data_IF_592828412048
#
_entry.id   IF_592828412048
#
_cell.length_a   1.000
_cell.length_b   1.000
_cell.length_c   1.000
_cell.angle_alpha   90.00
_cell.angle_beta   90.00
_cell.angle_gamma   90.00
#
_symmetry.space_group_name_H-M   'P 1'
#
loop_
_entity.id
_entity.type
_entity.pdbx_description
1 polymer ?
#
# COMPACT_ATOMS: atom_id res chain seq x y z
N UNK A 1 1.46 -3.79 17.90
CA UNK A 1 0.83 -3.90 16.39
C UNK A 1 -0.62 -4.27 17.13
N UNK A 2 -1.46 -3.23 16.85
CA UNK A 2 -2.86 -3.44 17.26
C UNK A 2 -3.15 -4.31 16.06
N UNK A 3 -4.37 -5.03 16.50
CA UNK A 3 -5.04 -6.31 15.53
C UNK A 3 -6.14 -5.41 14.50
N UNK A 4 -6.09 -4.36 14.57
CA UNK A 4 -7.63 -4.39 13.78
C UNK A 4 -7.58 -2.77 13.17
N UNK A 5 -6.52 -1.81 12.88
CA UNK A 5 -6.83 -0.63 12.30
C UNK A 5 -7.22 0.36 12.46
N UNK A 6 -7.57 0.43 13.80
CA UNK A 6 -8.55 1.65 14.60
C UNK A 6 -7.99 3.07 14.90
N UNK A 7 -8.08 3.75 14.32
CA UNK A 7 -7.62 5.06 14.75
C UNK A 7 -7.69 5.40 16.31
N UNK A 8 -6.47 5.66 16.56
CA UNK A 8 -6.11 6.43 17.94
C UNK A 8 -5.81 7.64 17.89
N UNK A 9 -6.17 8.49 18.65
CA UNK A 9 -5.52 9.34 19.03
C UNK A 9 -4.23 10.09 19.16
N UNK A 10 -3.98 8.88 20.75
CA UNK A 10 -3.19 8.96 21.45
C UNK A 10 -1.88 8.48 20.31
N UNK A 11 -1.45 7.35 19.53
CA UNK A 11 -0.93 7.21 18.43
C UNK A 11 -0.66 8.21 17.28
N UNK A 12 -1.32 9.32 16.91
CA UNK A 12 -0.73 10.06 16.10
C UNK A 12 0.26 11.19 17.15
N UNK A 13 -0.30 11.41 18.45
CA UNK A 13 0.25 12.59 19.57
C UNK A 13 1.41 11.59 19.75
N UNK A 14 2.13 10.64 20.03
CA UNK A 14 3.23 9.70 19.97
C UNK A 14 3.68 10.06 18.80
N UNK A 15 3.62 9.93 17.75
CA UNK A 15 4.37 9.97 16.60
C UNK A 15 4.66 11.38 16.07
N UNK A 16 3.74 12.53 16.31
CA UNK A 16 3.57 13.89 16.50
C UNK A 16 5.09 14.52 17.13
N UNK A 17 5.04 13.86 18.60
CA UNK A 17 6.05 13.98 19.67
C UNK A 17 6.95 13.99 19.23
N UNK A 18 7.55 12.45 18.59
CA UNK A 18 8.71 11.80 17.93
C UNK A 18 9.20 12.65 17.07
N UNK A 19 8.41 13.37 16.61
CA UNK A 19 9.32 14.38 15.58
C UNK A 19 9.33 16.14 15.69
N UNK A 20 8.86 16.01 17.40
CA UNK A 20 9.56 17.42 17.81
C UNK A 20 10.55 17.94 18.47
N UNK A 21 12.02 17.08 18.09
CA UNK A 21 13.04 17.02 18.33
C UNK A 21 13.73 18.28 18.39
N UNK A 22 14.06 18.87 18.96
CA UNK A 22 15.16 20.38 19.03
C UNK A 22 14.36 21.16 18.29
N UNK A 23 13.42 22.02 18.70
CA UNK A 23 12.56 23.23 18.49
C UNK A 23 12.50 23.38 16.81
N UNK A 24 12.34 22.43 16.11
CA UNK A 24 11.32 22.26 14.60
C UNK A 24 10.85 21.38 14.32
N UNK A 25 9.62 22.55 13.80
CA UNK A 25 7.89 21.32 13.63
C UNK A 25 8.83 20.63 13.00
N UNK A 26 8.71 19.06 13.06
CA UNK A 26 9.33 17.98 11.78
C UNK A 26 8.42 18.47 10.43
N UNK A 27 9.01 17.62 9.55
CA UNK A 27 8.54 18.08 8.18
C UNK A 27 7.36 17.44 7.63
N UNK A 28 6.40 17.95 7.24
CA UNK A 28 4.91 17.24 7.08
C UNK A 28 5.05 16.16 6.35
N UNK A 29 6.13 15.56 5.60
CA UNK A 29 6.23 14.68 4.42
C UNK A 29 6.67 13.66 5.76
N UNK A 30 7.40 13.71 7.02
CA UNK A 30 8.23 12.69 7.49
C UNK A 30 7.01 12.06 8.79
N UNK A 31 5.97 13.48 9.05
CA UNK A 31 5.32 12.97 9.93
C UNK A 31 4.25 11.61 9.22
N UNK A 32 4.07 12.08 7.42
CA UNK A 32 2.57 11.38 7.03
C UNK A 32 3.45 10.30 6.88
N UNK A 33 4.51 10.27 6.69
CA UNK A 33 5.11 8.61 6.26
C UNK A 33 5.33 7.73 7.69
N UNK A 34 5.54 8.50 8.77
CA UNK A 34 5.12 7.51 9.96
C UNK A 34 4.04 7.15 10.53
N UNK A 35 2.39 7.69 9.86
CA UNK A 35 1.51 7.16 10.09
C UNK A 35 1.24 6.46 8.92
N UNK A 36 1.76 6.69 7.69
CA UNK A 36 1.53 5.46 6.46
C UNK A 36 2.02 4.70 7.23
N UNK A 37 3.45 3.97 7.72
CA UNK A 37 4.13 3.13 8.20
C UNK A 37 2.88 2.39 9.52
N UNK A 38 2.62 3.38 9.99
CA UNK A 38 1.76 2.64 11.04
C UNK A 38 0.40 1.86 11.05
N UNK A 39 -0.34 2.78 10.28
CA UNK A 39 -1.88 2.53 10.02
C UNK A 39 -1.82 1.90 8.19
N UNK A 40 -0.54 2.27 7.55
CA UNK A 40 -0.44 1.69 5.92
C UNK A 40 -1.35 2.38 5.45
N UNK A 41 -1.82 3.25 5.70
CA UNK A 41 -3.26 4.68 5.07
C UNK A 41 -2.79 5.65 5.94
N UNK A 42 -3.21 6.96 5.44
CA UNK A 42 -3.40 8.55 6.18
C UNK A 42 -5.31 8.61 6.57
N UNK A 43 -5.70 8.00 7.73
CA UNK A 43 -6.63 8.22 8.09
C UNK A 43 -6.71 9.80 7.98
N UNK A 44 -8.10 10.34 7.86
CA UNK A 44 -8.37 11.76 7.86
C UNK A 44 -8.15 12.26 9.12
N UNK A 45 -8.48 11.99 9.96
CA UNK A 45 -8.55 12.45 11.11
C UNK A 45 -7.59 12.77 11.54
N UNK A 46 -6.01 11.75 11.61
CA UNK A 46 -4.68 12.14 11.83
C UNK A 46 -3.97 13.21 10.78
N UNK A 47 -4.61 13.60 9.22
CA UNK A 47 -4.42 14.22 8.29
C UNK A 47 -4.66 15.85 8.94
N UNK A 48 -6.07 15.72 9.57
CA UNK A 48 -6.70 17.06 10.57
C UNK A 48 -5.73 17.42 11.40
N UNK A 49 -5.57 16.65 12.02
CA UNK A 49 -4.75 16.67 13.85
C UNK A 49 -3.14 16.86 13.12
N UNK A 50 -2.53 16.56 12.41
CA UNK A 50 -0.92 16.85 11.38
C UNK A 50 -0.86 18.09 10.80
N UNK A 51 -2.02 18.53 10.47
CA UNK A 51 -2.48 19.81 9.83
C UNK A 51 -2.57 20.68 11.32
N UNK A 52 -3.17 20.85 12.31
CA UNK A 52 -3.55 21.66 13.21
C UNK A 52 -2.17 21.91 13.80
N UNK A 53 -1.44 20.65 14.33
CA UNK A 53 -0.02 20.96 15.03
C UNK A 53 0.94 21.81 14.61
N UNK A 54 1.49 21.46 13.05
CA UNK A 54 2.31 21.74 12.26
C UNK A 54 2.23 23.25 11.71
N UNK A 55 0.22 23.84 12.07
CA UNK A 55 -0.01 25.11 11.93
C UNK A 55 -0.48 25.12 10.30
N UNK A 56 -0.44 24.25 9.40
CA UNK A 56 -0.02 23.90 8.00
C UNK A 56 -1.76 24.12 7.33
N UNK A 57 -2.18 24.63 6.29
CA UNK A 57 -3.66 24.20 6.18
C UNK A 57 -4.25 22.92 5.54
N UNK A 58 -4.88 22.62 5.86
CA UNK A 58 -5.13 20.92 5.60
C UNK A 58 -5.50 20.81 4.39
N UNK A 59 -5.46 21.68 3.38
CA UNK A 59 -5.19 21.69 1.78
C UNK A 59 -4.15 21.07 1.28
N UNK A 60 -2.84 21.90 2.40
CA UNK A 60 -1.78 21.35 1.65
C UNK A 60 -1.35 20.20 2.46
N UNK A 61 -1.96 19.61 3.64
CA UNK A 61 -1.74 18.40 3.44
C UNK A 61 -2.09 17.09 3.31
N UNK A 62 -3.95 17.38 2.28
CA UNK A 62 -3.99 16.45 1.29
C UNK A 62 -3.37 17.20 0.46
N UNK A 63 -2.74 17.73 -0.45
CA UNK A 63 -2.02 18.10 -1.48
C UNK A 63 -1.15 17.02 -1.72
N UNK A 64 -0.06 17.05 -0.16
CA UNK A 64 1.30 16.74 -0.01
C UNK A 64 0.69 15.06 -0.51
N UNK A 65 -0.14 14.44 0.86
CA UNK A 65 -0.62 13.04 0.53
C UNK A 65 -1.27 12.49 -0.55
N UNK A 66 -1.76 13.71 -1.66
CA UNK A 66 -1.92 13.16 -3.05
C UNK A 66 -0.82 13.03 -4.20
N UNK A 67 -0.07 13.74 -3.78
CA UNK A 67 1.26 14.17 -4.97
C UNK A 67 2.12 12.70 -5.02
N UNK A 68 2.70 12.56 -3.75
CA UNK A 68 3.19 11.62 -3.23
C UNK A 68 2.59 9.79 -3.63
N UNK A 69 2.90 9.04 -4.58
CA UNK A 69 2.20 7.52 -4.86
C UNK A 69 2.58 6.75 -3.42
N UNK A 70 3.59 6.96 -2.41
CA UNK A 70 4.08 6.36 -1.08
C UNK A 70 2.51 6.51 -0.58
N UNK A 71 1.94 7.46 -0.07
CA UNK A 71 0.83 7.87 0.55
C UNK A 71 -0.41 7.46 -0.12
N UNK A 72 -1.58 6.90 0.55
CA UNK A 72 -3.21 5.64 0.46
C UNK A 72 -3.71 6.73 1.48
N UNK A 73 -5.02 7.07 0.72
CA UNK A 73 -5.99 8.02 1.42
C UNK A 73 -6.84 6.99 2.03
N UNK A 74 -6.72 5.41 1.26
CA UNK A 74 -7.43 4.29 1.12
C UNK A 74 -6.80 3.30 2.53
N UNK A 75 -7.70 2.38 3.28
CA UNK A 75 -7.33 1.35 4.22
C UNK A 75 -6.61 0.36 2.89
N UNK A 76 -5.49 0.22 3.42
CA UNK A 76 -4.54 -1.34 2.46
C UNK A 76 -4.53 -2.57 3.16
N UNK A 77 -5.48 -3.49 2.52
CA UNK A 77 -4.73 -4.47 2.74
C UNK A 77 -3.41 -4.98 3.47
N UNK A 78 -3.69 -6.48 4.33
CA UNK A 78 -2.35 -6.68 4.77
C UNK A 78 -0.92 -7.38 3.65
N UNK A 79 -1.73 -7.66 3.00
CA UNK A 79 -0.83 -8.05 1.42
C UNK A 79 -1.24 -7.04 -0.08
N UNK A 80 -0.17 -6.47 -0.14
CA UNK A 80 -0.10 -5.38 -1.71
C UNK A 80 0.20 -6.19 -2.94
N UNK A 81 -0.29 -6.82 -3.42
CA UNK A 81 -0.37 -7.20 -4.41
C UNK A 81 0.02 -6.63 -6.24
N UNK A 82 1.40 -6.13 -6.23
CA UNK A 82 1.45 -4.77 -7.35
C UNK A 82 1.84 -5.82 -9.05
N UNK A 83 1.37 -5.70 -10.06
CA UNK A 83 0.95 -6.53 -11.06
C UNK A 83 1.74 -5.39 -12.30
N UNK A 84 2.88 -6.25 -12.65
CA UNK A 84 3.46 -4.92 -13.84
C UNK A 84 3.03 -5.17 -15.39
N UNK A 85 2.24 -4.23 -15.14
CA UNK A 85 1.33 -4.22 -16.87
C UNK A 85 2.81 -3.23 -17.97
N UNK A 86 4.34 -3.36 -17.50
CA UNK A 86 4.87 -2.32 -18.62
C UNK A 86 4.97 -3.43 -19.86
N UNK A 87 5.14 -2.45 -21.24
CA UNK A 87 5.38 -3.09 -22.31
C UNK A 87 5.82 -4.35 -22.39
N UNK A 88 6.74 -4.92 -22.15
CA UNK A 88 7.49 -5.92 -21.83
C UNK A 88 6.98 -6.91 -21.51
N UNK A 89 6.38 -6.85 -20.20
CA UNK A 89 5.18 -7.47 -19.48
C UNK A 89 4.12 -8.14 -20.13
N UNK A 90 2.78 -7.03 -20.26
CA UNK A 90 1.84 -7.15 -21.22
C UNK A 90 2.16 -8.05 -22.51
N UNK A 91 3.35 -7.58 -23.25
CA UNK A 91 3.71 -8.87 -24.47
C UNK A 91 3.59 -10.28 -24.04
N UNK A 92 4.22 -10.21 -23.00
CA UNK A 92 4.59 -11.36 -22.21
C UNK A 92 2.91 -12.56 -21.30
N UNK A 93 1.79 -11.34 -21.41
CA UNK A 93 0.69 -12.03 -21.30
C UNK A 93 0.37 -11.50 -19.68
N UNK A 94 1.06 -10.10 -19.14
CA UNK A 94 0.79 -10.19 -17.60
C UNK A 94 -0.55 -9.45 -17.50
N UNK A 95 -1.43 -9.07 -18.05
CA UNK A 95 -2.87 -9.24 -18.71
C UNK A 95 -3.96 -9.97 -18.14
N UNK A 96 -3.38 -11.54 -18.33
CA UNK A 96 -3.71 -12.84 -18.03
C UNK A 96 -3.82 -13.08 -16.45
N UNK A 97 -2.41 -12.80 -16.33
CA UNK A 97 -1.97 -12.86 -14.64
C UNK A 97 -3.05 -12.13 -14.22
N UNK A 98 -3.19 -10.63 -14.13
CA UNK A 98 -4.11 -9.63 -13.42
C UNK A 98 -5.73 -10.52 -13.61
N UNK A 99 -5.54 -10.69 -14.79
CA UNK A 99 -7.37 -11.27 -14.60
C UNK A 99 -7.76 -12.34 -14.09
N UNK A 100 -6.51 -13.16 -13.77
CA UNK A 100 -6.45 -14.41 -12.68
C UNK A 100 -6.11 -13.83 -11.51
N UNK A 101 -5.42 -13.25 -10.99
CA UNK A 101 -5.70 -12.50 -9.68
C UNK A 101 -6.95 -12.20 -9.39
N UNK A 102 -7.73 -10.98 -10.56
CA UNK A 102 -9.09 -10.16 -10.20
C UNK A 102 -9.90 -11.42 -9.83
N UNK A 103 -9.85 -12.36 -11.21
CA UNK A 103 -11.06 -13.41 -10.04
C UNK A 103 -10.75 -14.49 -9.24
N UNK A 104 -9.81 -14.61 -8.51
CA UNK A 104 -9.63 -15.02 -7.65
C UNK A 104 -9.86 -14.20 -6.21
N UNK A 105 -9.24 -13.15 -6.28
CA UNK A 105 -9.39 -12.27 -5.22
C UNK A 105 -10.63 -11.56 -5.11
N UNK A 106 -11.78 -11.91 -6.58
CA UNK A 106 -13.11 -10.41 -6.71
C UNK A 106 -12.53 -9.34 -6.19
N UNK A 107 -11.20 -8.54 -6.44
CA UNK A 107 -11.03 -7.30 -6.25
C UNK A 107 -10.93 -7.04 -7.82
N UNK A 108 -10.97 -5.67 -8.22
CA UNK A 108 -10.11 -4.85 -8.78
C UNK A 108 -8.94 -4.05 -8.71
N UNK A 109 -7.72 -3.64 -9.76
CA UNK A 109 -6.80 -2.74 -9.41
C UNK A 109 -7.60 -1.58 -8.96
N UNK A 110 -7.02 -1.29 -7.51
CA UNK A 110 -6.70 -0.30 -6.70
C UNK A 110 -8.10 -0.33 -5.66
N UNK A 111 -8.02 -2.00 -5.44
CA UNK A 111 -9.36 -2.18 -4.31
C UNK A 111 -8.17 -2.57 -3.53
N UNK A 112 -9.39 -2.84 -1.70
CA UNK A 112 -9.14 -4.12 -1.30
C UNK A 112 -9.57 -4.93 -1.10
N UNK A 113 -9.71 -5.87 -0.69
CA UNK A 113 -10.97 -7.26 -0.45
C UNK A 113 -11.55 -6.79 0.84
N UNK A 114 -12.68 -7.12 0.92
CA UNK A 114 -13.89 -6.84 2.05
C UNK A 114 -12.90 -7.28 3.65
N UNK A 115 -12.38 -8.66 3.61
CA UNK A 115 -11.31 -9.10 4.51
C UNK A 115 -10.30 -8.34 5.43
N UNK A 116 -9.72 -7.15 4.16
CA UNK A 116 -8.67 -6.28 4.44
C UNK A 116 -7.08 -7.17 4.10
N UNK A 117 -7.13 -8.80 3.53
CA UNK A 117 -6.10 -9.59 3.58
C UNK A 117 -5.28 -8.76 2.41
N UNK A 118 -5.92 -8.61 0.95
CA UNK A 118 -5.42 -8.24 -0.09
C UNK A 118 -5.96 -6.99 -0.58
N UNK A 119 -4.56 -6.03 -1.07
CA UNK A 119 -4.87 -5.05 -1.89
C UNK A 119 -4.47 -5.29 -3.30
N UNK A 120 -5.26 -5.06 -4.62
CA UNK A 120 -4.66 -5.33 -5.74
C UNK A 120 -4.18 -3.99 -6.62
N UNK A 121 -2.85 -4.13 -6.98
CA UNK A 121 -2.38 -2.49 -7.91
C UNK A 121 -1.83 -2.90 -8.74
N UNK A 122 -1.80 -1.96 -9.91
CA UNK A 122 -0.47 -2.48 -11.03
C UNK A 122 0.02 -1.32 -11.10
N UNK A 123 1.01 -1.66 -11.89
CA UNK A 123 2.00 -0.09 -12.02
C UNK A 123 2.95 -0.39 -13.61
N UNK A 124 3.31 1.20 -13.79
CA UNK A 124 3.72 0.29 -15.39
C UNK A 124 4.72 -0.01 -15.43
N UNK A 125 5.83 -0.13 -14.78
CA UNK A 125 7.10 -0.86 -15.05
C UNK A 125 8.00 -0.98 -13.15
N UNK A 126 8.39 -1.94 -13.38
CA UNK A 126 9.23 -2.52 -12.54
C UNK A 126 10.78 -2.88 -11.98
N UNK A 127 10.69 -2.58 -13.71
CA UNK A 127 12.30 -2.00 -14.38
C UNK A 127 12.86 -3.54 -14.19
N UNK A 128 11.90 -4.75 -13.97
CA UNK A 128 12.99 -6.01 -14.23
C UNK A 128 12.41 -6.80 -15.31
N UNK A 129 12.61 -6.29 -16.38
CA UNK A 129 12.27 -6.91 -17.68
C UNK A 129 12.06 -8.38 -18.20
N UNK A 130 13.42 -8.32 -18.20
CA UNK A 130 13.88 -9.89 -18.31
C UNK A 130 13.39 -10.96 -17.44
N UNK A 131 13.04 -10.79 -16.30
CA UNK A 131 11.43 -11.68 -15.31
C UNK A 131 10.41 -11.43 -15.71
N UNK A 132 10.08 -10.89 -16.80
CA UNK A 132 8.46 -10.35 -16.56
C UNK A 132 7.77 -12.03 -17.43
N UNK A 133 6.42 -12.29 -16.63
CA UNK A 133 5.72 -11.06 -16.31
C UNK A 133 5.72 -10.74 -14.77
N UNK A 134 5.83 -9.92 -14.05
CA UNK A 134 6.18 -9.77 -12.69
C UNK A 134 4.72 -9.29 -12.19
N UNK A 135 4.85 -9.96 -10.95
CA UNK A 135 4.43 -9.85 -9.30
C UNK A 135 4.75 -9.81 -8.65
N UNK A 136 4.98 -8.44 -7.67
CA UNK A 136 5.30 -8.02 -6.46
C UNK A 136 4.43 -8.25 -5.42
N UNK A 137 4.41 -8.79 -4.53
CA UNK A 137 3.77 -8.81 -3.05
C UNK A 137 5.01 -8.55 -2.19
N UNK A 138 4.24 -7.51 -1.26
CA UNK A 138 4.75 -6.75 0.07
C UNK A 138 6.51 -6.88 -0.28
N UNK A 139 7.12 -6.15 -1.60
CA UNK A 139 8.49 -5.91 -1.94
C UNK A 139 9.10 -7.43 -2.63
N UNK A 140 8.07 -8.66 -2.47
CA UNK A 140 8.96 -9.72 -2.77
C UNK A 140 8.51 -10.00 -4.45
N UNK A 141 9.30 -9.81 -4.91
CA UNK A 141 9.61 -10.34 -6.77
C UNK A 141 9.18 -11.34 -7.45
N UNK A 142 7.84 -11.81 -7.78
CA UNK A 142 7.84 -13.23 -8.45
C UNK A 142 7.97 -12.92 -10.13
N UNK A 143 8.53 -13.69 -10.56
CA UNK A 143 9.32 -13.47 -12.07
C UNK A 143 8.38 -14.86 -13.29
N UNK A 144 8.40 -14.26 -14.45
CA UNK A 144 7.71 -15.49 -15.21
C UNK A 144 6.62 -15.79 -15.07
N UNK A 145 5.36 -14.99 -14.20
CA UNK A 145 4.28 -14.82 -13.94
C UNK A 145 3.66 -15.76 -15.16
N UNK A 146 2.39 -16.66 -14.89
CA UNK A 146 1.30 -17.23 -15.62
C UNK A 146 -0.07 -17.45 -14.31
N UNK A 147 -1.06 -17.56 -15.11
CA UNK A 147 -2.18 -17.83 -14.38
C UNK A 147 -2.18 -19.27 -13.29
N UNK A 148 -1.45 -20.03 -13.69
CA UNK A 148 -1.51 -21.21 -12.57
C UNK A 148 -0.52 -20.38 -11.54
N UNK A 149 0.89 -20.26 -11.55
CA UNK A 149 1.99 -19.54 -10.62
C UNK A 149 0.87 -18.24 -10.05
N UNK A 150 0.08 -17.71 -10.84
CA UNK A 150 -0.81 -16.66 -9.96
C UNK A 150 -1.62 -17.24 -8.84
N UNK A 151 -2.31 -18.29 -8.99
CA UNK A 151 -3.22 -18.93 -8.11
C UNK A 151 -2.32 -19.70 -7.21
N UNK A 152 -1.44 -20.19 -7.26
CA UNK A 152 -0.29 -20.81 -6.64
C UNK A 152 0.47 -19.95 -5.63
N UNK A 153 0.77 -18.69 -6.00
CA UNK A 153 0.92 -17.64 -5.05
C UNK A 153 0.05 -17.38 -3.99
N UNK A 154 -1.01 -17.20 -4.54
CA UNK A 154 -2.00 -16.56 -4.13
C UNK A 154 -2.65 -17.65 -2.67
N UNK A 155 -2.48 -18.57 -3.06
CA UNK A 155 -3.28 -19.88 -2.19
C UNK A 155 -1.35 -20.36 -0.89
N UNK A 156 -0.47 -19.82 -1.30
CA UNK A 156 1.01 -19.78 -0.34
C UNK A 156 0.72 -18.88 0.61
N UNK A 157 0.17 -17.62 0.17
CA UNK A 157 0.12 -16.40 0.98
C UNK A 157 -0.95 -16.64 1.94
N UNK A 158 -2.40 -17.01 1.12
CA UNK A 158 -3.53 -17.65 2.26
C UNK A 158 -3.77 -18.51 3.26
N UNK A 159 -2.54 -19.57 2.98
CA UNK A 159 -2.29 -20.25 3.64
C UNK A 159 -1.44 -20.01 4.99
N UNK A 160 -0.63 -19.39 4.60
CA UNK A 160 0.70 -18.56 5.90
C UNK A 160 -0.39 -17.47 6.85
N UNK A 161 -1.74 -17.20 6.28
CA UNK A 161 -2.93 -15.67 6.85
C UNK A 161 -3.09 -17.08 7.99
N UNK A 162 -3.61 -18.60 7.90
CA UNK A 162 -4.36 -19.30 8.46
C UNK A 162 -3.49 -20.20 9.85
N UNK A 163 -1.90 -19.71 9.69
CA UNK A 163 -1.49 -20.33 11.12
C UNK A 163 -1.12 -19.24 12.19
N UNK A 164 -1.63 -18.84 12.45
CA UNK A 164 -1.65 -17.27 12.83
C UNK A 164 -2.87 -17.03 14.19
#
# INVERSE_FOLDING_TARGET
MGPNGEFRVSDIEEIINNHHDNGRNGSLIAVLEEIQAHYRYLPRDAMILVSEWLGVPLSQTYSVATFYNAFSLKPKGRHIINVCLGTACHVRGSHRVLEQIEKKLHIKPGETSRDREFTLETVNCLGACALGPIVVVNGVYSGQMNPTKADALLEEISSKVGER
#
